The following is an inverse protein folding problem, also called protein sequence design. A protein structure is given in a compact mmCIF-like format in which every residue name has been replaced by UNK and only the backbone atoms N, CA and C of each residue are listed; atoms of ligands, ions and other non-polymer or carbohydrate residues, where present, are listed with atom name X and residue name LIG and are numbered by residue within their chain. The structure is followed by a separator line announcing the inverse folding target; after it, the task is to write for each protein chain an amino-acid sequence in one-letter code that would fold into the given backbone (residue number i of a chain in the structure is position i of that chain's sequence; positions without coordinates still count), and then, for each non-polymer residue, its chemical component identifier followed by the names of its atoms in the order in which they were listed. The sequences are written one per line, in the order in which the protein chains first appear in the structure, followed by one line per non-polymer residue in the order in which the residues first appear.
data_IF_858495369202
#
_entry.id   IF_858495369202
#
_cell.length_a   1.000
_cell.length_b   1.000
_cell.length_c   1.000
_cell.angle_alpha   90.00
_cell.angle_beta   90.00
_cell.angle_gamma   90.00
#
_symmetry.space_group_name_H-M   'P 1'
#
loop_
_entity.id
_entity.type
_entity.pdbx_description
1 polymer ?
#
# COMPACT_ATOMS: atom_id res chain seq x y z
N UNK A 1 45.09 -9.07 15.08
CA UNK A 1 43.49 -8.51 14.01
C UNK A 1 42.49 -9.81 13.89
N UNK A 2 41.70 -9.86 14.30
CA UNK A 2 40.72 -10.98 13.89
C UNK A 2 40.15 -10.60 13.12
N UNK A 3 40.18 -11.11 11.91
CA UNK A 3 39.01 -10.78 10.56
C UNK A 3 37.61 -11.39 10.98
N UNK A 4 37.12 -10.51 11.26
CA UNK A 4 35.36 -10.50 11.56
C UNK A 4 34.96 -11.43 10.15
N UNK A 5 34.26 -12.53 10.25
CA UNK A 5 34.08 -13.67 9.11
C UNK A 5 32.77 -12.69 8.99
N UNK A 6 32.32 -12.56 7.36
CA UNK A 6 31.41 -12.29 6.44
C UNK A 6 30.45 -12.02 6.95
N UNK A 7 29.27 -10.81 7.63
CA UNK A 7 28.12 -11.27 7.73
C UNK A 7 27.33 -11.85 7.03
N UNK A 8 26.97 -13.12 7.40
CA UNK A 8 25.41 -13.56 6.76
C UNK A 8 24.63 -12.58 6.28
N UNK A 9 24.30 -11.70 5.24
CA UNK A 9 23.62 -11.11 4.61
C UNK A 9 22.41 -11.26 4.71
N UNK A 10 21.88 -12.61 4.85
CA UNK A 10 20.47 -13.18 4.50
C UNK A 10 19.51 -12.78 5.44
N UNK A 11 19.62 -12.06 6.72
CA UNK A 11 18.93 -12.13 7.81
C UNK A 11 18.74 -10.35 8.50
N UNK A 12 19.39 -9.45 7.56
CA UNK A 12 19.60 -8.29 8.10
C UNK A 12 18.53 -7.38 7.73
N UNK A 13 18.07 -6.76 8.49
CA UNK A 13 16.89 -5.48 7.78
C UNK A 13 17.57 -4.81 7.37
N UNK A 14 16.53 -4.08 5.78
CA UNK A 14 17.24 -2.96 5.09
C UNK A 14 17.93 -1.68 5.92
N UNK A 15 16.93 -1.70 7.30
CA UNK A 15 17.50 -0.27 7.63
C UNK A 15 18.82 -0.34 8.02
N UNK A 16 18.87 -2.00 9.04
CA UNK A 16 20.30 -1.64 9.81
C UNK A 16 21.70 -2.09 8.65
N UNK A 17 21.25 -2.20 7.34
CA UNK A 17 22.30 -1.98 5.80
C UNK A 17 22.69 -0.95 5.88
N UNK A 18 21.51 0.55 5.70
CA UNK A 18 21.78 1.46 5.20
C UNK A 18 22.41 2.38 6.07
N UNK A 19 22.34 2.32 7.73
CA UNK A 19 23.37 2.38 8.50
C UNK A 19 24.36 1.84 9.09
N UNK A 20 24.81 0.99 8.25
CA UNK A 20 26.06 0.20 8.38
C UNK A 20 27.27 1.21 7.76
N UNK A 21 28.37 1.42 8.33
CA UNK A 21 29.23 1.46 7.84
C UNK A 21 29.96 1.29 6.65
N UNK A 22 29.72 -0.44 6.52
CA UNK A 22 30.54 -1.23 5.58
C UNK A 22 29.80 -0.70 4.18
N UNK A 23 27.87 -0.33 4.02
CA UNK A 23 27.55 -0.11 3.04
C UNK A 23 27.17 1.53 2.86
N UNK A 24 28.07 2.66 3.05
CA UNK A 24 28.17 3.42 3.11
C UNK A 24 28.29 4.14 1.63
N UNK A 25 28.82 3.32 1.01
CA UNK A 25 29.25 3.39 -0.68
C UNK A 25 29.09 2.69 -1.81
N UNK A 26 28.44 1.16 -1.41
CA UNK A 26 27.77 0.80 -2.01
C UNK A 26 27.00 -0.30 -1.37
N UNK A 27 25.76 -1.06 -2.33
CA UNK A 27 24.61 -2.51 -1.92
C UNK A 27 25.32 -3.64 -2.31
N UNK A 28 25.23 -4.21 -1.62
CA UNK A 28 25.41 -5.62 -2.11
C UNK A 28 24.49 -6.25 -3.10
N UNK A 29 26.05 -6.94 -3.93
CA UNK A 29 24.87 -7.28 -5.83
C UNK A 29 23.58 -7.69 -5.93
N UNK A 30 23.05 -8.62 -4.86
CA UNK A 30 21.54 -9.66 -4.77
C UNK A 30 20.81 -8.26 -4.45
N UNK A 31 20.96 -6.86 -4.16
CA UNK A 31 20.50 -5.71 -4.67
C UNK A 31 20.18 -5.21 -5.51
N UNK A 32 21.23 -5.52 -6.75
CA UNK A 32 21.14 -5.08 -7.77
C UNK A 32 20.05 -5.73 -8.86
N UNK A 33 18.95 -4.44 -9.34
CA UNK A 33 17.99 -4.70 -9.86
C UNK A 33 18.53 -4.13 -11.77
N UNK A 34 18.80 -5.14 -12.55
CA UNK A 34 18.75 -4.72 -13.72
C UNK A 34 17.13 -4.24 -14.25
N UNK A 35 17.97 -2.33 -14.37
CA UNK A 35 16.86 -1.90 -15.35
C UNK A 35 17.10 -2.23 -16.36
N UNK A 36 15.76 -2.58 -17.54
CA UNK A 36 16.31 -2.47 -18.82
C UNK A 36 16.34 -1.07 -19.44
N UNK A 37 17.34 -0.87 -20.67
CA UNK A 37 17.32 0.16 -20.82
C UNK A 37 16.58 1.14 -21.65
N UNK A 38 15.60 0.59 -22.07
CA UNK A 38 14.02 0.92 -22.56
C UNK A 38 13.26 1.34 -21.66
N UNK A 39 13.13 0.59 -20.19
CA UNK A 39 12.12 1.19 -18.88
C UNK A 39 12.92 2.59 -18.18
N UNK A 40 14.04 2.87 -18.53
CA UNK A 40 14.81 4.52 -17.95
C UNK A 40 13.91 5.55 -17.95
N UNK A 41 13.27 5.64 -17.18
CA UNK A 41 12.30 6.79 -16.85
C UNK A 41 13.45 8.33 -17.22
N UNK A 42 13.39 8.68 -18.16
CA UNK A 42 13.93 10.27 -18.61
C UNK A 42 13.23 11.29 -17.69
N UNK A 43 13.97 12.50 -17.18
CA UNK A 43 13.44 13.54 -16.53
C UNK A 43 12.19 14.16 -17.13
N UNK A 44 12.21 13.65 -18.57
CA UNK A 44 11.57 14.43 -19.39
C UNK A 44 10.03 13.43 -19.71
N UNK A 45 9.82 12.01 -18.77
CA UNK A 45 9.02 11.11 -19.10
C UNK A 45 7.65 11.76 -17.97
N UNK A 46 7.95 12.85 -17.18
CA UNK A 46 7.24 13.47 -16.44
C UNK A 46 5.78 13.84 -16.87
N UNK A 47 5.43 13.40 -17.18
CA UNK A 47 4.39 13.59 -18.18
C UNK A 47 2.84 14.49 -16.92
N UNK A 48 2.30 15.46 -17.37
CA UNK A 48 1.51 16.36 -17.16
C UNK A 48 0.18 15.75 -16.78
N UNK A 49 0.00 14.41 -17.23
CA UNK A 49 -1.31 13.96 -16.92
C UNK A 49 -1.78 13.39 -15.47
N UNK A 50 -2.23 14.49 -15.13
CA UNK A 50 -3.09 14.55 -13.14
C UNK A 50 -3.92 13.45 -13.37
N UNK A 51 -3.22 12.59 -12.16
CA UNK A 51 -4.04 11.09 -11.13
C UNK A 51 -5.41 12.00 -11.31
N UNK A 52 -6.52 11.08 -11.55
CA UNK A 52 -7.98 11.71 -11.27
C UNK A 52 -8.40 11.56 -9.78
N UNK A 53 -9.23 12.74 -9.60
CA UNK A 53 -9.54 13.46 -7.89
C UNK A 53 -10.66 13.07 -7.71
N UNK A 54 -10.98 12.23 -6.54
CA UNK A 54 -12.08 12.14 -5.71
C UNK A 54 -11.93 13.00 -4.88
N UNK A 55 -13.23 14.08 -4.88
CA UNK A 55 -13.63 14.79 -3.58
C UNK A 55 -14.46 13.85 -3.34
N UNK A 56 -14.17 13.09 -1.78
CA UNK A 56 -15.13 12.00 -1.03
C UNK A 56 -15.90 13.20 -0.04
N UNK A 57 -15.84 14.41 0.67
CA UNK A 57 -17.41 15.17 0.91
C UNK A 57 -18.19 15.23 0.05
N UNK A 58 -18.05 15.66 -1.15
CA UNK A 58 -19.04 15.75 -2.26
C UNK A 58 -19.77 14.37 -2.55
N UNK A 59 -19.40 13.22 -2.34
CA UNK A 59 -19.43 11.34 -2.55
C UNK A 59 -20.52 11.51 -1.17
N UNK A 60 -20.26 11.86 -0.10
CA UNK A 60 -20.94 11.65 1.32
C UNK A 60 -21.94 12.71 1.30
N UNK A 61 -22.02 13.50 1.11
CA UNK A 61 -22.30 14.88 2.05
C UNK A 61 -23.08 15.59 0.65
N UNK A 62 -22.76 15.52 -0.59
CA UNK A 62 -23.02 16.15 -1.70
C UNK A 62 -24.73 16.16 -2.02
N UNK A 63 -24.71 17.32 -3.07
CA UNK A 63 -26.35 16.97 -3.26
C UNK A 63 -26.40 16.10 -4.31
N UNK A 64 -27.37 15.54 -4.77
CA UNK A 64 -27.69 14.22 -6.24
C UNK A 64 -27.26 14.20 -6.87
N UNK A 65 -26.62 15.52 -7.49
CA UNK A 65 -26.30 15.78 -8.82
C UNK A 65 -24.88 15.71 -8.74
N UNK A 66 -24.12 16.85 -7.47
CA UNK A 66 -22.73 16.41 -7.28
C UNK A 66 -22.01 14.80 -6.97
N UNK A 67 -23.11 14.37 -6.31
CA UNK A 67 -22.79 12.96 -5.80
C UNK A 67 -22.56 11.77 -7.30
N UNK A 68 -23.75 12.52 -8.05
CA UNK A 68 -23.68 11.63 -8.80
C UNK A 68 -22.70 11.83 -10.18
N UNK A 69 -22.04 13.64 -10.17
CA UNK A 69 -20.98 13.61 -10.64
C UNK A 69 -19.48 12.88 -10.17
N UNK A 70 -19.66 12.81 -8.98
CA UNK A 70 -18.60 12.49 -8.07
C UNK A 70 -18.26 10.90 -8.96
N UNK A 71 -19.74 10.57 -8.67
CA UNK A 71 -19.59 8.81 -8.63
C UNK A 71 -19.25 8.65 -10.51
N UNK A 72 -19.43 9.17 -11.26
CA UNK A 72 -18.98 9.22 -12.69
C UNK A 72 -18.13 9.05 -12.83
N UNK A 73 -17.33 10.39 -12.22
CA UNK A 73 -15.63 10.76 -12.32
C UNK A 73 -14.82 9.33 -11.56
N UNK A 74 -15.37 9.13 -10.28
CA UNK A 74 -14.93 7.47 -10.22
C UNK A 74 -15.17 6.55 -10.60
N UNK A 75 -16.10 6.08 -11.75
CA UNK A 75 -16.22 4.78 -12.49
C UNK A 75 -14.86 5.34 -13.79
N UNK A 76 -14.66 6.42 -14.58
CA UNK A 76 -13.66 6.80 -15.19
C UNK A 76 -12.52 6.33 -14.82
N UNK A 77 -12.26 7.45 -13.29
CA UNK A 77 -10.67 6.49 -13.24
C UNK A 77 -10.27 5.73 -12.67
N UNK A 78 -11.39 4.60 -12.28
CA UNK A 78 -10.75 3.34 -11.79
C UNK A 78 -10.90 2.39 -13.34
N UNK A 79 -11.94 2.72 -14.77
CA UNK A 79 -11.81 2.21 -16.11
C UNK A 79 -10.58 2.29 -16.86
N UNK A 80 -10.15 3.93 -16.30
CA UNK A 80 -9.35 3.76 -17.15
C UNK A 80 -7.49 4.48 -16.83
N UNK A 81 -7.56 4.88 -15.48
CA UNK A 81 -6.29 4.88 -14.48
C UNK A 81 -6.25 3.38 -13.67
N UNK A 82 -7.50 2.68 -13.20
CA UNK A 82 -7.24 2.08 -12.04
C UNK A 82 -6.46 2.55 -10.73
N UNK A 83 -6.07 3.64 -11.04
CA UNK A 83 -5.45 4.91 -9.72
C UNK A 83 -6.23 6.04 -9.59
N UNK A 84 -6.91 6.72 -8.28
CA UNK A 84 -7.00 8.28 -8.09
C UNK A 84 -6.82 8.54 -6.92
N UNK A 85 -6.49 9.85 -7.03
CA UNK A 85 -6.50 10.71 -5.30
C UNK A 85 -7.65 10.95 -4.60
N UNK A 86 -7.88 10.82 -3.25
CA UNK A 86 -9.05 10.96 -2.30
C UNK A 86 -8.53 12.27 -1.50
N UNK A 87 -9.27 12.96 -1.57
CA UNK A 87 -8.85 14.40 -0.96
C UNK A 87 -10.61 14.59 0.07
N UNK A 88 -10.91 15.77 0.88
CA UNK A 88 -11.61 15.90 1.96
C UNK A 88 -12.46 14.78 2.51
N UNK A 89 -11.55 13.56 2.73
CA UNK A 89 -12.41 12.30 3.05
C UNK A 89 -12.30 12.34 4.80
N UNK A 90 -12.51 13.37 5.30
CA UNK A 90 -12.76 13.28 6.67
C UNK A 90 -12.12 12.81 8.13
N UNK A 91 -10.98 12.14 7.44
CA UNK A 91 -10.03 11.54 8.46
C UNK A 91 -9.00 12.93 8.97
N UNK A 92 -8.67 13.16 10.07
CA UNK A 92 -8.08 13.81 10.95
C UNK A 92 -6.69 14.00 10.09
N UNK A 93 -6.08 14.48 10.09
CA UNK A 93 -4.33 15.25 9.52
C UNK A 93 -3.61 14.61 10.45
N UNK A 94 -4.03 15.15 11.77
CA UNK A 94 -3.23 14.49 13.28
C UNK A 94 -3.14 13.20 13.06
N UNK A 95 -4.51 12.26 12.70
CA UNK A 95 -4.12 10.84 12.69
C UNK A 95 -3.58 10.35 11.68
N UNK A 96 -3.43 10.66 10.62
CA UNK A 96 -2.42 10.37 9.19
C UNK A 96 -0.88 10.61 9.71
N UNK A 97 -0.67 11.59 10.52
CA UNK A 97 0.57 12.35 11.16
C UNK A 97 1.06 10.85 12.16
N UNK A 98 0.07 10.69 13.06
CA UNK A 98 0.01 10.01 13.80
C UNK A 98 0.69 8.25 14.20
N UNK A 99 -0.01 7.86 13.00
CA UNK A 99 0.07 6.88 12.07
C UNK A 99 1.65 6.48 11.71
N UNK A 100 1.88 7.38 10.76
CA UNK A 100 3.16 7.36 9.95
C UNK A 100 4.35 7.66 11.00
N UNK A 101 4.29 8.32 12.13
CA UNK A 101 4.91 8.34 13.29
C UNK A 101 5.10 7.26 14.35
N UNK A 102 3.98 6.64 14.02
CA UNK A 102 3.75 5.16 14.78
C UNK A 102 5.06 4.10 14.18
N UNK A 103 4.61 4.66 13.06
CA UNK A 103 5.57 3.03 11.90
C UNK A 103 6.84 3.45 12.07
N UNK A 104 7.54 4.84 12.08
CA UNK A 104 8.44 4.91 12.33
C UNK A 104 9.03 4.89 13.74
N UNK A 105 8.46 4.47 14.74
CA UNK A 105 8.70 4.32 16.20
C UNK A 105 8.83 2.68 16.09
N UNK A 106 8.25 2.60 15.27
CA UNK A 106 7.92 0.60 14.95
C UNK A 106 9.65 0.33 14.47
N UNK A 107 10.11 1.17 13.53
CA UNK A 107 10.75 0.76 12.55
C UNK A 107 12.63 0.90 13.06
N UNK A 108 11.91 1.63 14.43
CA UNK A 108 12.85 2.13 15.38
C UNK A 108 13.47 1.34 16.74
N UNK A 109 13.07 0.77 16.73
CA UNK A 109 13.29 -0.38 17.57
C UNK A 109 14.39 -1.28 17.42
N UNK A 110 15.01 -1.97 18.60
CA UNK A 110 15.72 -2.53 18.26
C UNK A 110 15.52 -3.76 17.58
N UNK A 111 16.21 -4.29 16.85
CA UNK A 111 15.96 -5.34 16.17
C UNK A 111 15.55 -6.94 16.85
N UNK A 112 15.86 -7.14 18.27
CA UNK A 112 15.39 -7.78 19.13
C UNK A 112 13.72 -7.83 19.44
N UNK A 113 13.18 -6.87 19.60
CA UNK A 113 11.97 -6.04 20.01
C UNK A 113 11.33 -6.72 18.34
N UNK A 114 11.95 -5.95 17.24
CA UNK A 114 10.76 -6.85 15.44
C UNK A 114 11.00 -7.88 15.54
N UNK A 115 12.19 -8.33 15.63
CA UNK A 115 12.51 -10.06 15.50
C UNK A 115 11.21 -10.95 15.97
N UNK A 116 10.70 -10.67 17.00
CA UNK A 116 9.52 -11.25 17.55
C UNK A 116 8.58 -11.46 16.56
N UNK A 117 8.07 -10.24 15.49
CA UNK A 117 7.42 -10.55 14.56
C UNK A 117 7.83 -11.35 12.85
N UNK A 118 9.21 -12.08 13.15
CA UNK A 118 9.26 -12.23 12.00
C UNK A 118 8.66 -13.83 12.15
N UNK A 119 7.75 -13.95 10.98
CA UNK A 119 7.11 -15.43 10.75
C UNK A 119 7.26 -15.80 9.21
N UNK A 120 7.76 -17.28 8.86
CA UNK A 120 7.43 -18.04 7.81
C UNK A 120 5.50 -18.07 7.22
N UNK A 121 5.05 -17.58 7.65
CA UNK A 121 3.59 -18.07 7.44
C UNK A 121 3.05 -16.91 6.73
N UNK A 122 1.95 -16.39 5.39
CA UNK A 122 1.85 -15.55 4.90
C UNK A 122 0.96 -14.85 5.81
N UNK A 123 0.01 -15.53 6.44
CA UNK A 123 -1.46 -15.69 7.24
C UNK A 123 -0.79 -15.30 8.33
N UNK A 124 0.19 -14.89 9.11
CA UNK A 124 0.60 -14.85 10.39
C UNK A 124 0.20 -13.26 10.34
N UNK A 125 -0.80 -13.45 12.13
CA UNK A 125 -1.29 -12.18 12.25
C UNK A 125 -0.53 -10.29 11.86
N UNK A 126 0.69 -10.61 12.41
CA UNK A 126 1.85 -9.74 12.26
C UNK A 126 3.21 -10.24 11.96
N UNK A 127 3.07 -9.53 10.70
CA UNK A 127 4.54 -10.15 10.20
C UNK A 127 5.95 -8.69 9.97
N UNK A 128 6.81 -8.99 10.37
CA UNK A 128 8.24 -8.08 10.00
C UNK A 128 8.90 -8.53 9.02
N UNK A 129 9.09 -8.51 8.25
CA UNK A 129 10.26 -8.79 7.10
C UNK A 129 10.52 -7.84 6.17
N UNK A 130 12.11 -7.89 5.56
CA UNK A 130 12.62 -7.37 4.32
C UNK A 130 12.51 -7.84 3.17
N UNK A 131 12.81 -7.05 2.08
CA UNK A 131 11.91 -7.54 0.35
C UNK A 131 11.07 -8.12 0.71
N UNK A 132 10.36 -8.88 -0.73
CA UNK A 132 9.37 -9.74 -1.07
C UNK A 132 9.20 -11.27 -0.73
N UNK A 133 10.24 -11.30 -1.26
CA UNK A 133 10.18 -13.02 -1.11
C UNK A 133 11.70 -13.45 -1.12
N UNK A 134 12.42 -13.41 0.39
CA UNK A 134 13.83 -13.94 0.32
C UNK A 134 14.06 -15.09 0.12
N UNK A 135 13.46 -16.39 0.03
CA UNK A 135 13.46 -17.71 -0.21
C UNK A 135 13.90 -17.94 -1.97
N UNK A 136 12.82 -17.50 -3.13
CA UNK A 136 12.73 -17.88 -4.20
C UNK A 136 13.41 -16.88 -5.15
N UNK A 137 13.88 -15.47 -4.91
CA UNK A 137 14.39 -14.30 -5.71
C UNK A 137 15.69 -14.24 -5.26
N UNK A 138 16.04 -13.96 -6.34
CA UNK A 138 17.86 -13.66 -6.94
C UNK A 138 17.89 -12.80 -6.57
N UNK A 139 17.19 -11.75 -6.76
CA UNK A 139 16.98 -10.18 -6.42
C UNK A 139 16.53 -10.26 -5.01
N UNK A 140 16.92 -9.15 -4.07
CA UNK A 140 16.56 -8.52 -3.06
C UNK A 140 16.10 -6.83 -3.22
N UNK A 141 14.93 -6.77 -2.39
CA UNK A 141 14.75 -5.22 -2.31
C UNK A 141 14.53 -4.24 -1.50
N UNK A 142 14.97 -2.74 -1.60
CA UNK A 142 15.94 -2.23 -0.89
C UNK A 142 14.21 -1.66 0.51
N UNK A 143 13.62 -2.52 0.87
CA UNK A 143 12.35 -2.59 1.58
C UNK A 143 12.41 -3.53 3.13
N UNK A 144 12.29 -2.55 4.10
CA UNK A 144 11.40 -3.44 5.50
C UNK A 144 10.13 -3.02 5.58
N UNK A 145 9.11 -4.13 5.86
CA UNK A 145 7.88 -4.00 6.37
C UNK A 145 7.69 -5.06 7.50
N UNK A 146 6.27 -4.09 7.55
CA UNK A 146 5.61 -4.66 8.92
C UNK A 146 4.28 -4.84 8.16
N UNK A 147 3.28 -6.25 8.25
CA UNK A 147 1.87 -6.22 7.82
C UNK A 147 1.35 -6.91 9.01
N UNK A 148 0.16 -6.43 9.19
CA UNK A 148 -0.96 -6.55 10.43
C UNK A 148 -2.70 -6.33 9.95
N UNK A 149 -3.25 -7.58 10.27
CA UNK A 149 -4.35 -8.15 10.22
C UNK A 149 -5.16 -7.07 11.35
N UNK A 150 -5.76 -5.99 10.37
CA UNK A 150 -7.13 -5.26 11.59
C UNK A 150 -8.29 -5.66 11.65
N UNK A 151 -8.87 -6.61 10.68
CA UNK A 151 -10.29 -6.72 10.51
C UNK A 151 -10.15 -8.61 9.71
N UNK A 152 -11.04 -9.52 10.37
CA UNK A 152 -12.02 -9.47 11.02
C UNK A 152 -11.62 -9.07 12.38
N UNK A 153 -10.47 -9.80 12.83
CA UNK A 153 -9.82 -9.92 13.94
C UNK A 153 -8.30 -9.12 14.42
N UNK A 154 -8.59 -8.03 15.43
CA UNK A 154 -8.12 -6.77 15.59
C UNK A 154 -6.56 -7.06 15.63
N UNK A 155 -5.31 -7.27 15.29
CA UNK A 155 -4.20 -7.18 15.61
C UNK A 155 -3.17 -6.14 15.62
N UNK A 156 -2.17 -5.95 16.64
CA UNK A 156 -1.18 -4.69 16.92
C UNK A 156 0.02 -5.27 17.25
N UNK A 157 1.39 -4.87 17.18
CA UNK A 157 2.60 -5.00 17.75
C UNK A 157 1.92 -4.05 18.79
N UNK A 158 2.94 -5.01 19.76
CA UNK A 158 2.95 -4.40 21.49
C UNK A 158 3.23 -2.76 21.76
N UNK A 159 4.73 -2.96 21.28
CA UNK A 159 5.39 -1.74 21.49
C UNK A 159 5.38 -1.42 19.75
N UNK A 160 5.64 0.16 19.66
CA UNK A 160 6.04 1.25 20.59
C UNK A 160 4.67 1.10 21.74
N UNK A 161 4.89 2.35 22.24
CA UNK A 161 3.53 2.69 23.55
C UNK A 161 2.74 3.34 22.53
N UNK A 162 1.44 3.05 22.48
CA UNK A 162 0.49 3.86 21.88
C UNK A 162 0.46 3.11 20.50
N UNK A 163 0.86 2.95 19.90
CA UNK A 163 0.83 2.29 18.61
C UNK A 163 -0.57 1.61 18.31
N UNK A 164 -0.98 0.80 19.02
CA UNK A 164 -2.30 -0.16 19.11
C UNK A 164 -3.50 0.59 19.18
N UNK A 165 -3.42 1.90 19.92
CA UNK A 165 -4.74 2.94 19.58
C UNK A 165 -5.01 3.67 18.48
N UNK A 166 -3.64 4.12 18.19
CA UNK A 166 -3.25 5.22 16.95
C UNK A 166 -4.14 4.10 15.84
N UNK A 167 -3.38 2.98 15.50
CA UNK A 167 -4.17 1.41 14.51
C UNK A 167 -5.20 1.54 14.58
N UNK A 168 -5.84 1.25 15.63
CA UNK A 168 -7.12 1.46 15.93
C UNK A 168 -8.05 2.28 15.52
N UNK A 169 -7.78 3.52 15.72
CA UNK A 169 -8.73 4.66 14.76
C UNK A 169 -8.44 4.76 13.80
N UNK A 170 -6.98 4.96 13.54
CA UNK A 170 -6.67 5.08 11.47
C UNK A 170 -7.20 3.62 10.79
N UNK A 171 -7.27 2.23 11.20
CA UNK A 171 -8.41 1.00 11.01
C UNK A 171 -9.36 1.32 10.79
N UNK A 172 -10.30 1.87 11.36
CA UNK A 172 -11.46 1.58 11.48
C UNK A 172 -11.82 3.44 10.33
N UNK A 173 -10.77 4.17 10.48
CA UNK A 173 -11.11 5.21 9.86
C UNK A 173 -10.94 5.14 7.93
N UNK A 174 -9.84 4.22 7.70
CA UNK A 174 -9.65 4.47 6.62
C UNK A 174 -10.91 2.70 6.09
N UNK A 175 -11.21 1.92 6.68
CA UNK A 175 -12.31 1.49 6.77
C UNK A 175 -13.43 1.84 5.93
N UNK A 176 -14.24 2.45 7.14
CA UNK A 176 -15.35 3.70 6.97
C UNK A 176 -15.00 4.00 5.22
N UNK A 177 -14.24 5.46 5.48
CA UNK A 177 -13.65 5.31 3.64
C UNK A 177 -13.70 4.82 2.23
N UNK A 178 -13.65 3.20 2.43
CA UNK A 178 -12.96 2.23 1.77
C UNK A 178 -14.55 1.97 1.68
N UNK A 179 -15.11 1.30 2.57
CA UNK A 179 -16.64 0.94 2.32
C UNK A 179 -17.64 2.09 1.50
N UNK A 180 -17.42 2.96 1.68
CA UNK A 180 -18.00 4.49 0.79
C UNK A 180 -17.74 4.14 -0.61
N UNK A 181 -16.37 4.15 -0.53
CA UNK A 181 -15.80 4.29 -2.15
C UNK A 181 -15.73 2.87 -2.58
N UNK A 182 -16.23 2.08 -2.05
CA UNK A 182 -16.75 0.47 -2.93
C UNK A 182 -18.24 0.62 -2.80
N UNK A 183 -19.09 1.24 -2.36
CA UNK A 183 -20.69 1.62 -2.39
C UNK A 183 -20.81 2.21 -3.69
N UNK A 184 -19.91 3.58 -4.02
CA UNK A 184 -19.56 4.65 -4.93
C UNK A 184 -19.32 3.68 -6.29
N UNK A 185 -18.45 2.79 -6.29
CA UNK A 185 -17.99 2.49 -7.45
C UNK A 185 -18.97 0.81 -8.15
N UNK A 186 -19.86 0.51 -7.28
CA UNK A 186 -20.48 -0.60 -7.49
C UNK A 186 -22.08 0.18 -8.11
N UNK A 187 -22.31 1.03 -7.11
CA UNK A 187 -23.05 2.14 -8.20
C UNK A 187 -22.82 2.78 -9.67
N UNK A 188 -21.88 2.85 -9.54
CA UNK A 188 -21.07 3.56 -11.37
C UNK A 188 -21.61 2.12 -11.82
N UNK A 189 -21.48 1.06 -11.38
CA UNK A 189 -21.54 -0.22 -12.42
C UNK A 189 -22.91 -0.79 -12.43
N UNK A 190 -24.11 0.34 -11.96
CA UNK A 190 -25.75 -0.56 -11.76
C UNK A 190 -25.51 -1.83 -10.84
N UNK A 191 -24.97 -1.86 -9.80
CA UNK A 191 -25.01 -3.40 -9.49
C UNK A 191 -25.75 -2.59 -7.98
N UNK A 192 -26.34 -3.95 -7.35
CA UNK A 192 -27.01 -3.50 -6.11
C UNK A 192 -25.74 -3.86 -5.18
N UNK A 193 -26.10 -2.75 -4.56
CA UNK A 193 -24.69 -2.42 -3.04
C UNK A 193 -25.18 -3.80 -2.38
N UNK A 194 -25.95 -4.00 -1.89
CA UNK A 194 -26.92 -5.10 -0.46
C UNK A 194 -26.33 -6.53 -1.02
N UNK A 195 -26.50 -6.81 -2.57
CA UNK A 195 -26.29 -8.22 -3.00
C UNK A 195 -24.87 -8.16 -2.85
N UNK A 196 -24.07 -7.55 -3.27
CA UNK A 196 -22.72 -7.61 -3.41
C UNK A 196 -22.25 -7.09 -2.43
N UNK A 197 -22.53 -6.62 -0.83
CA UNK A 197 -22.14 -6.33 0.48
C UNK A 197 -22.46 -8.12 1.42
N UNK A 198 -23.43 -8.89 1.05
CA UNK A 198 -23.50 -10.14 1.30
C UNK A 198 -22.52 -10.97 0.47
N UNK A 199 -22.87 -10.59 -0.81
CA UNK A 199 -21.97 -11.62 -1.86
C UNK A 199 -20.23 -12.10 -1.52
N UNK A 200 -19.98 -10.69 -0.85
CA UNK A 200 -18.03 -10.25 -0.80
C UNK A 200 -18.26 -10.55 0.76
N UNK A 201 -19.28 -10.62 0.98
CA UNK A 201 -19.11 -10.70 3.35
C UNK A 201 -18.17 -9.73 3.69
N UNK A 202 -18.64 -8.02 2.81
CA UNK A 202 -17.71 -7.05 3.14
C UNK A 202 -17.24 -6.71 4.79
N UNK A 203 -18.62 -7.57 5.65
CA UNK A 203 -17.99 -6.90 7.34
C UNK A 203 -17.03 -8.00 7.97
N UNK A 204 -17.16 -9.23 7.39
CA UNK A 204 -15.79 -10.11 7.31
C UNK A 204 -14.84 -10.08 6.51
N UNK A 205 -14.40 -9.23 5.55
CA UNK A 205 -13.50 -9.66 4.46
C UNK A 205 -11.91 -8.58 5.22
N UNK A 206 -10.64 -9.34 5.23
CA UNK A 206 -9.60 -9.03 5.55
C UNK A 206 -9.46 -7.38 5.16
N UNK A 207 -8.92 -6.98 6.28
CA UNK A 207 -8.05 -5.41 6.34
C UNK A 207 -6.75 -5.32 6.71
N UNK A 208 -6.08 -5.35 5.79
CA UNK A 208 -4.39 -5.34 6.14
C UNK A 208 -4.14 -4.11 6.21
N UNK A 209 -3.34 -3.76 6.86
CA UNK A 209 -2.33 -2.12 7.22
C UNK A 209 -1.17 -3.12 6.86
N UNK A 210 -0.22 -2.77 6.27
CA UNK A 210 1.05 -2.54 6.28
C UNK A 210 2.07 -1.74 6.01
N UNK A 211 2.98 -1.69 6.95
CA UNK A 211 3.93 -0.06 7.02
C UNK A 211 5.04 -0.63 6.03
N UNK A 212 5.44 0.08 5.20
CA UNK A 212 6.75 0.06 4.24
C UNK A 212 7.72 0.96 4.58
N UNK A 213 8.80 0.77 5.05
CA UNK A 213 10.35 1.50 5.16
C UNK A 213 11.12 1.21 4.21
N UNK A 214 11.55 2.62 3.50
CA UNK A 214 12.27 2.66 2.07
C UNK A 214 13.57 2.99 2.63
N UNK A 215 14.79 2.61 3.05
CA UNK A 215 15.55 3.28 4.40
C UNK A 215 16.27 3.97 2.97
N UNK A 216 17.69 5.02 3.28
CA UNK A 216 18.27 5.55 2.19
C UNK A 216 19.31 4.76 1.46
N UNK A 217 19.53 4.70 0.52
CA UNK A 217 20.31 3.95 -0.62
C UNK A 217 21.65 4.57 -1.06
N UNK A 218 22.54 3.81 -0.91
CA UNK A 218 24.00 5.19 -1.26
C UNK A 218 23.77 4.75 -2.65
N UNK A 219 23.29 3.71 -3.42
CA UNK A 219 22.97 3.80 -5.05
C UNK A 219 21.84 3.66 -5.83
N UNK A 220 21.01 4.56 -5.31
CA UNK A 220 19.13 4.26 -5.59
C UNK A 220 19.41 3.74 -7.37
N UNK A 221 20.01 3.93 -8.03
CA UNK A 221 19.91 3.92 -9.47
C UNK A 221 20.18 2.12 -9.63
N UNK A 222 20.73 1.28 -8.73
CA UNK A 222 20.76 0.05 -9.18
C UNK A 222 19.91 -0.22 -8.31
N UNK A 223 18.90 0.00 -7.12
CA UNK A 223 18.35 -0.62 -6.58
C UNK A 223 16.50 -0.41 -6.56
N UNK A 224 15.69 -1.16 -6.57
CA UNK A 224 14.51 -1.10 -6.23
C UNK A 224 13.85 -1.15 -4.82
N UNK A 225 12.88 -0.50 -4.29
CA UNK A 225 12.40 -0.70 -3.11
C UNK A 225 10.99 -1.90 -2.89
N UNK A 226 10.18 -1.86 -4.01
CA UNK A 226 9.43 -2.62 -4.44
C UNK A 226 9.37 -3.05 -6.27
N UNK A 227 8.93 -4.14 -6.43
CA UNK A 227 8.95 -4.10 -7.90
C UNK A 227 7.79 -4.00 -8.25
N UNK A 228 7.58 -4.36 -9.51
CA UNK A 228 6.02 -3.53 -10.19
C UNK A 228 4.92 -5.03 -9.91
N UNK A 229 4.07 -5.02 -9.51
CA UNK A 229 2.96 -5.65 -9.01
C UNK A 229 1.79 -5.06 -9.23
N UNK A 230 0.42 -5.44 -9.16
CA UNK A 230 -0.69 -5.60 -8.66
C UNK A 230 -0.89 -5.63 -7.11
N UNK A 231 -1.88 -5.02 -6.58
CA UNK A 231 -2.60 -5.83 -5.40
C UNK A 231 -3.91 -6.60 -5.23
N UNK A 232 -3.80 -7.50 -4.85
CA UNK A 232 -4.74 -9.21 -4.98
C UNK A 232 -5.87 -8.47 -4.15
N UNK A 233 -6.37 -7.50 -3.36
CA UNK A 233 -7.40 -6.95 -2.93
C UNK A 233 -8.71 -6.74 -3.82
N UNK A 234 -10.02 -6.18 -2.78
CA UNK A 234 -10.63 -4.58 -3.86
C UNK A 234 -9.96 -3.26 -4.06
N UNK A 235 -9.65 -2.80 -2.90
CA UNK A 235 -9.02 -1.44 -2.94
C UNK A 235 -7.80 -1.66 -2.48
N UNK A 236 -6.65 -0.79 -2.56
CA UNK A 236 -5.66 -0.40 -1.80
C UNK A 236 -5.89 1.10 -1.96
N UNK A 237 -5.28 1.56 -0.15
CA UNK A 237 -6.00 2.73 0.33
C UNK A 237 -4.13 3.35 1.13
N UNK A 238 -3.49 4.01 0.05
CA UNK A 238 -2.27 4.16 -0.03
C UNK A 238 -1.75 5.88 1.16
N UNK A 239 -1.63 6.00 1.94
CA UNK A 239 -0.62 7.24 3.03
C UNK A 239 1.17 7.07 2.38
N UNK A 240 1.11 8.89 1.73
CA UNK A 240 2.36 8.69 1.87
C UNK A 240 2.72 10.00 2.81
N UNK A 241 4.29 9.82 3.25
CA UNK A 241 5.22 10.27 4.18
C UNK A 241 5.33 11.90 3.63
N UNK A 242 5.12 12.29 2.39
CA UNK A 242 5.39 13.53 2.19
C UNK A 242 7.30 13.26 1.06
N UNK A 243 7.39 12.15 0.47
CA UNK A 243 8.61 11.55 0.28
C UNK A 243 8.47 11.16 -1.02
N UNK A 244 8.65 11.10 -2.33
CA UNK A 244 8.70 10.69 -3.66
C UNK A 244 9.12 9.51 -3.74
N UNK A 245 8.28 8.07 -4.15
CA UNK A 245 9.07 7.13 -4.65
C UNK A 245 7.90 6.19 -5.32
N UNK A 246 6.39 6.39 -5.11
CA UNK A 246 5.41 5.80 -5.84
C UNK A 246 5.55 6.12 -7.37
N UNK A 247 5.60 5.12 -8.51
CA UNK A 247 5.28 5.28 -9.69
C UNK A 247 4.11 4.23 -9.96
N UNK A 248 3.28 4.67 -10.92
CA UNK A 248 2.28 4.09 -11.60
C UNK A 248 2.49 3.94 -13.31
N UNK A 249 2.10 2.42 -13.78
CA UNK A 249 2.26 2.56 -15.31
C UNK A 249 0.88 2.96 -15.56
N UNK A 250 0.62 3.89 -16.65
CA UNK A 250 -0.81 4.04 -17.30
C UNK A 250 -0.02 4.48 -18.80
N UNK A 251 -0.91 3.68 -19.82
CA UNK A 251 -0.67 4.12 -21.00
C UNK A 251 0.52 3.57 -21.19
N UNK A 252 1.41 2.28 -20.99
CA UNK A 252 2.99 1.72 -20.90
C UNK A 252 3.89 2.75 -20.19
N UNK A 253 3.55 3.90 -20.07
CA UNK A 253 4.37 4.66 -19.50
C UNK A 253 4.40 4.68 -17.66
N UNK A 254 5.74 4.54 -17.71
CA UNK A 254 5.85 4.99 -16.13
C UNK A 254 5.54 6.43 -15.60
N UNK A 255 4.50 6.67 -14.58
CA UNK A 255 4.61 8.05 -13.85
C UNK A 255 4.67 8.47 -12.45
N UNK A 256 5.66 9.41 -12.23
CA UNK A 256 5.87 9.95 -10.77
C UNK A 256 5.21 10.02 -10.05
N UNK A 257 3.94 9.89 -8.57
CA UNK A 257 3.22 10.20 -8.12
C UNK A 257 3.87 11.18 -7.09
N UNK A 258 3.59 12.34 -7.26
CA UNK A 258 4.20 13.33 -6.54
C UNK A 258 2.98 13.48 -5.21
N UNK A 259 3.59 13.26 -3.62
CA UNK A 259 3.16 12.92 -2.79
C UNK A 259 2.39 14.37 -2.82
N UNK A 260 1.18 14.59 -2.09
CA UNK A 260 0.13 15.54 -1.43
C UNK A 260 -0.16 15.27 -0.05
N UNK A 261 0.13 16.89 0.33
CA UNK A 261 -0.66 16.40 2.33
C UNK A 261 -1.90 16.35 1.71
N UNK A 262 -2.11 15.43 3.13
CA UNK A 262 -3.65 14.76 3.23
C UNK A 262 -4.44 14.64 2.53
N UNK A 263 -4.02 13.51 1.47
CA UNK A 263 -4.32 13.19 0.27
C UNK A 263 -4.02 11.40 0.66
N UNK A 264 -5.16 10.70 0.51
CA UNK A 264 -4.72 9.44 0.19
C UNK A 264 -4.66 9.04 -1.21
N UNK A 265 -3.81 7.72 -1.61
CA UNK A 265 -4.12 7.48 -3.30
C UNK A 265 -4.85 6.17 -3.32
N UNK A 266 -5.50 6.06 -3.83
CA UNK A 266 -6.58 4.98 -3.79
C UNK A 266 -6.05 4.13 -5.67
N UNK A 267 -6.00 2.93 -5.50
CA UNK A 267 -6.03 2.14 -6.58
C UNK A 267 -6.64 0.48 -6.26
N UNK A 268 -7.73 0.20 -7.02
CA UNK A 268 -8.12 -0.93 -7.54
C UNK A 268 -7.47 -1.72 -7.20
N UNK A 269 -8.01 -3.17 -7.13
CA UNK A 269 -6.78 -4.39 -6.98
C UNK A 269 -7.62 -5.42 -7.85
N UNK A 270 -6.84 -6.50 -8.27
CA UNK A 270 -7.29 -7.82 -8.60
C UNK A 270 -8.77 -8.07 -8.78
N UNK A 271 -9.00 -7.93 -7.40
CA UNK A 271 -10.53 -8.66 -7.44
C UNK A 271 -11.21 -7.76 -8.02
N UNK A 272 -11.19 -6.35 -7.59
CA UNK A 272 -12.19 -5.36 -8.47
C UNK A 272 -11.76 -5.44 -9.98
N UNK A 273 -10.88 -5.48 -10.13
CA UNK A 273 -10.77 -5.83 -11.86
C UNK A 273 -11.22 -6.53 -12.41
N UNK A 274 -11.48 -8.02 -11.69
CA UNK A 274 -12.31 -8.78 -11.95
C UNK A 274 -13.81 -8.91 -12.34
N UNK A 275 -14.03 -8.04 -11.04
CA UNK A 275 -15.50 -7.56 -11.06
C UNK A 275 -16.22 -7.00 -12.37
N UNK A 276 -15.01 -5.74 -12.06
CA UNK A 276 -15.28 -5.03 -13.84
C UNK A 276 -15.49 -5.74 -15.03
N UNK A 277 -14.22 -6.40 -15.53
CA UNK A 277 -14.43 -7.39 -16.80
C UNK A 277 -15.44 -8.64 -16.75
N UNK A 278 -16.26 -9.08 -15.51
CA UNK A 278 -16.65 -10.18 -15.84
C UNK A 278 -18.38 -9.70 -15.71
N UNK A 279 -18.73 -8.50 -15.93
CA UNK A 279 -20.25 -7.78 -15.66
C UNK A 279 -21.08 -8.86 -15.07
N UNK A 280 -20.69 -9.18 -13.56
CA UNK A 280 -21.92 -9.65 -12.71
C UNK A 280 -21.97 -11.14 -12.80
N UNK A 281 -21.64 -11.90 -13.66
CA UNK A 281 -22.33 -12.90 -13.91
C UNK A 281 -21.30 -14.39 -13.04
N UNK A 282 -20.19 -13.91 -12.34
CA UNK A 282 -19.42 -15.06 -12.39
C UNK A 282 -19.15 -13.80 -10.59
N UNK A 283 -20.09 -12.95 -9.88
CA UNK A 283 -19.50 -13.29 -8.37
C UNK A 283 -20.05 -14.00 -7.48
N UNK A 284 -20.92 -14.96 -7.64
CA UNK A 284 -21.75 -16.13 -6.97
C UNK A 284 -20.27 -17.17 -6.56
N UNK A 285 -19.49 -17.00 -7.37
CA UNK A 285 -18.33 -18.40 -7.19
C UNK A 285 -16.84 -17.58 -6.51
N UNK A 286 -16.75 -16.34 -6.33
CA UNK A 286 -15.66 -15.32 -5.33
C UNK A 286 -15.69 -15.28 -4.07
N UNK A 287 -16.50 -16.57 -3.62
CA UNK A 287 -16.86 -16.57 -1.99
C UNK A 287 -15.51 -17.06 -1.71
N UNK A 288 -15.37 -15.73 -0.78
CA UNK A 288 -13.96 -15.97 0.64
C UNK A 288 -13.00 -15.05 0.30
N UNK A 289 -12.68 -14.03 -0.65
CA UNK A 289 -11.15 -13.23 -0.92
C UNK A 289 -11.15 -12.06 -1.25
N UNK A 290 -12.16 -11.63 -0.41
CA UNK A 290 -12.11 -10.27 -0.66
C UNK A 290 -11.35 -9.40 0.53
N UNK A 291 -10.47 -8.45 0.33
CA UNK A 291 -9.39 -7.63 0.82
C UNK A 291 -9.52 -6.28 0.98
N UNK A 292 -9.44 -5.28 2.04
CA UNK A 292 -9.04 -4.34 2.28
C UNK A 292 -7.64 -4.04 2.47
N UNK A 293 -7.06 -3.44 1.37
CA UNK A 293 -5.50 -3.38 2.08
C UNK A 293 -5.34 -1.93 2.14
N UNK A 294 -4.62 -1.51 3.37
CA UNK A 294 -4.26 0.04 3.66
C UNK A 294 -2.67 0.08 3.54
N UNK A 295 -2.09 0.88 2.67
CA UNK A 295 -0.34 0.70 2.76
C UNK A 295 0.18 2.05 2.86
N UNK A 296 1.38 2.12 3.68
CA UNK A 296 1.97 3.67 4.21
C UNK A 296 3.15 3.32 3.93
#
# INVERSE_FOLDING_TARGET
MEAQAPLSLSNHAIKELSESQAFTSSIPSNFHTFRNSDEELRPEDFINEEIPIIDFSLLIGGTAMERSEVIHHLCMACREWGFFMVVNHEIPKRLMDEMLDAFEKFFNQSEEEKNEYINKYALHPIRYGTSVNTHEDKIRYWRDYVKIFVNPEFHSPVKPFGFRNTLFEYAASTRKMGEELLKAIWESLELNTEDIEVALDIKSCFQIIIGNLYPPCPQPELALGLPPHSDHGLLTILLQNGINGLQVKHNNKWLHIKPLPNVFIVNIGDQMEVIYLLNFYYLIILHGLACLNTLA
#
